data_IF_321412098355
#
_entry.id   IF_321412098355
#
_cell.length_a   1.000
_cell.length_b   1.000
_cell.length_c   1.000
_cell.angle_alpha   90.00
_cell.angle_beta   90.00
_cell.angle_gamma   90.00
#
_symmetry.space_group_name_H-M   'P 1'
#
loop_
_entity.id
_entity.type
_entity.pdbx_description
1 polymer ?
#
# COMPACT_ATOMS: atom_id res chain seq x y z
N UNK A 1 0.00 -34.85 8.87
CA UNK A 1 -0.78 -36.01 8.80
C UNK A 1 -0.09 -36.88 7.70
N UNK A 2 -0.01 -36.60 6.39
CA UNK A 2 0.21 -38.09 5.30
C UNK A 2 1.28 -38.65 6.04
N UNK A 3 2.61 -38.18 6.27
CA UNK A 3 3.83 -39.10 6.58
C UNK A 3 3.92 -39.53 7.72
N UNK A 4 2.54 -39.48 8.65
CA UNK A 4 2.12 -40.77 9.88
C UNK A 4 1.15 -41.52 9.36
N UNK A 5 0.34 -40.87 8.21
CA UNK A 5 -0.02 -42.14 7.58
C UNK A 5 0.23 -43.26 6.98
N UNK A 6 1.05 -42.87 6.06
CA UNK A 6 2.55 -43.87 5.90
C UNK A 6 3.43 -44.91 7.02
N UNK A 7 3.49 -44.13 7.60
CA UNK A 7 4.34 -44.58 8.55
C UNK A 7 3.39 -45.77 9.77
N UNK A 8 1.99 -46.00 10.35
CA UNK A 8 1.08 -46.70 10.64
C UNK A 8 1.07 -48.14 9.37
N UNK A 9 0.73 -47.45 7.88
CA UNK A 9 0.82 -48.26 6.90
C UNK A 9 1.52 -49.25 6.71
N UNK A 10 3.46 -49.03 6.88
CA UNK A 10 3.97 -49.30 6.80
C UNK A 10 4.17 -50.17 8.24
N UNK A 11 3.94 -49.79 9.15
CA UNK A 11 3.60 -50.78 10.74
C UNK A 11 2.84 -52.05 10.68
N UNK A 12 1.76 -51.29 9.84
CA UNK A 12 0.23 -52.56 9.56
C UNK A 12 1.09 -53.87 8.67
N UNK A 13 1.15 -53.48 7.61
CA UNK A 13 2.21 -54.91 6.90
C UNK A 13 3.55 -55.26 7.76
N UNK A 14 4.22 -54.50 8.39
CA UNK A 14 5.30 -55.63 9.11
C UNK A 14 4.84 -56.41 9.65
N UNK A 15 3.48 -55.71 10.91
CA UNK A 15 2.63 -56.52 11.44
C UNK A 15 2.25 -58.18 11.04
N UNK A 16 1.65 -57.75 10.11
CA UNK A 16 1.06 -59.01 8.95
C UNK A 16 2.03 -59.82 8.62
N UNK A 17 3.48 -59.17 8.39
CA UNK A 17 4.52 -60.19 7.88
C UNK A 17 5.16 -60.80 9.16
N UNK A 18 4.97 -60.32 10.28
CA UNK A 18 5.91 -60.75 11.70
C UNK A 18 5.11 -62.09 12.27
N UNK A 19 3.42 -61.66 11.74
CA UNK A 19 2.57 -62.95 12.56
C UNK A 19 3.06 -64.50 12.63
N UNK A 20 3.89 -64.96 12.08
CA UNK A 20 4.61 -66.00 11.56
C UNK A 20 6.21 -66.30 12.41
N UNK A 21 6.28 -65.19 12.92
CA UNK A 21 7.79 -65.14 13.33
C UNK A 21 8.06 -64.91 14.83
N UNK A 22 9.17 -64.72 15.47
CA UNK A 22 9.71 -64.59 16.28
C UNK A 22 9.50 -62.83 16.94
N UNK A 23 9.67 -62.10 15.87
CA UNK A 23 9.36 -60.80 16.20
C UNK A 23 8.18 -60.18 16.33
N UNK A 24 7.09 -61.00 16.50
CA UNK A 24 5.63 -60.61 16.51
C UNK A 24 5.67 -59.12 17.66
N UNK A 25 5.78 -59.26 19.09
CA UNK A 25 5.82 -58.71 19.75
C UNK A 25 6.87 -57.16 19.64
N UNK A 26 7.67 -57.26 19.25
CA UNK A 26 8.44 -55.96 18.95
C UNK A 26 7.68 -54.94 17.47
N UNK A 27 6.93 -55.95 16.65
CA UNK A 27 6.11 -55.18 15.32
C UNK A 27 5.19 -54.80 16.22
N UNK A 28 4.16 -55.49 16.75
CA UNK A 28 2.90 -54.97 17.58
C UNK A 28 3.35 -53.68 18.58
N UNK A 29 4.46 -53.61 19.34
CA UNK A 29 4.56 -52.54 20.27
C UNK A 29 5.06 -51.27 19.06
N UNK A 30 5.31 -51.24 17.97
CA UNK A 30 5.77 -50.39 16.53
C UNK A 30 4.44 -49.98 16.29
N UNK A 31 3.66 -50.99 15.90
CA UNK A 31 2.31 -50.33 15.50
C UNK A 31 1.14 -49.69 16.53
N UNK A 32 1.41 -49.84 17.82
CA UNK A 32 1.28 -49.35 18.73
C UNK A 32 1.90 -47.58 18.61
N UNK A 33 2.59 -47.45 18.72
CA UNK A 33 3.48 -46.00 18.83
C UNK A 33 3.03 -45.39 17.47
N UNK A 34 2.90 -45.94 16.14
CA UNK A 34 2.63 -45.17 14.96
C UNK A 34 1.24 -45.10 14.74
N UNK A 35 0.62 -45.94 15.53
CA UNK A 35 -0.90 -45.72 15.59
C UNK A 35 -1.35 -44.06 16.62
N UNK A 36 -0.77 -44.28 17.54
CA UNK A 36 -0.89 -43.29 18.70
C UNK A 36 -0.24 -41.92 18.19
N UNK A 37 1.11 -41.82 17.91
CA UNK A 37 1.25 -40.34 16.85
C UNK A 37 0.39 -40.64 15.81
N UNK A 38 0.02 -40.78 14.81
CA UNK A 38 -1.10 -40.57 13.43
C UNK A 38 -2.19 -39.91 14.37
N UNK A 39 -2.91 -40.79 15.62
CA UNK A 39 -4.13 -40.36 16.02
C UNK A 39 -4.00 -38.99 16.78
N UNK A 40 -2.97 -38.47 17.48
CA UNK A 40 -1.97 -37.41 17.84
C UNK A 40 -2.17 -36.70 16.98
N UNK A 41 -1.50 -36.58 15.51
CA UNK A 41 -1.43 -36.01 14.29
C UNK A 41 -2.68 -35.22 13.83
N UNK A 42 -3.68 -36.57 13.23
CA UNK A 42 -4.81 -36.17 13.20
C UNK A 42 -5.54 -35.53 13.97
N UNK A 43 -5.75 -35.78 15.26
CA UNK A 43 -6.43 -34.33 15.99
C UNK A 43 -5.59 -32.91 15.88
N UNK A 44 -4.47 -33.13 15.94
CA UNK A 44 -3.74 -31.65 15.62
C UNK A 44 -4.13 -30.78 14.44
N UNK A 45 -4.16 -31.44 13.06
CA UNK A 45 -4.96 -31.26 12.02
C UNK A 45 -6.47 -31.08 12.14
N UNK A 46 -6.75 -31.82 12.86
CA UNK A 46 -8.75 -31.48 12.64
C UNK A 46 -8.33 -29.70 13.39
N UNK A 47 -7.93 -29.64 14.47
CA UNK A 47 -8.13 -28.84 15.33
C UNK A 47 -7.41 -27.07 14.58
N UNK A 48 -6.35 -27.22 13.41
CA UNK A 48 -5.86 -26.35 12.60
C UNK A 48 -6.93 -26.02 11.32
N UNK A 49 -7.69 -27.20 11.20
CA UNK A 49 -8.43 -27.23 10.13
C UNK A 49 -9.94 -26.26 10.70
N UNK A 50 -10.21 -26.95 11.52
CA UNK A 50 -11.59 -25.77 12.48
C UNK A 50 -10.51 -24.47 13.05
N UNK A 51 -9.75 -24.20 12.69
CA UNK A 51 -9.13 -22.89 12.93
C UNK A 51 -9.05 -21.99 11.56
N UNK A 52 -9.15 -22.58 10.65
CA UNK A 52 -9.32 -22.24 9.23
C UNK A 52 -10.92 -21.72 9.05
N UNK A 53 -11.79 -21.84 9.66
CA UNK A 53 -13.50 -21.21 9.59
C UNK A 53 -13.57 -19.94 10.44
N UNK A 54 -12.56 -20.23 11.31
CA UNK A 54 -12.89 -18.98 12.21
C UNK A 54 -11.79 -17.66 11.52
N UNK A 55 -10.81 -18.16 10.70
CA UNK A 55 -9.64 -17.16 10.19
C UNK A 55 -10.47 -16.63 8.64
N UNK A 56 -11.93 -16.94 8.30
CA UNK A 56 -12.69 -16.45 6.61
C UNK A 56 -13.60 -15.89 7.20
N UNK A 57 -13.94 -16.05 8.68
CA UNK A 57 -15.22 -15.30 9.29
C UNK A 57 -14.19 -13.78 9.58
N UNK A 58 -13.19 -13.92 9.91
CA UNK A 58 -11.97 -12.69 10.55
C UNK A 58 -11.50 -12.15 9.47
N UNK A 59 -11.85 -12.83 7.72
CA UNK A 59 -10.87 -11.78 7.09
C UNK A 59 -12.27 -11.15 5.82
N UNK A 60 -13.44 -11.92 6.19
CA UNK A 60 -14.66 -10.64 5.65
C UNK A 60 -14.77 -9.81 6.57
N UNK A 61 -14.93 -10.32 8.17
CA UNK A 61 -14.75 -9.14 8.69
C UNK A 61 -14.04 -7.87 8.38
N UNK A 62 -12.27 -8.09 8.40
CA UNK A 62 -11.45 -7.29 7.61
C UNK A 62 -11.79 -6.28 6.34
N UNK A 63 -12.90 -7.39 5.32
CA UNK A 63 -12.70 -6.42 4.23
C UNK A 63 -13.90 -5.86 4.50
N UNK A 64 -15.32 -5.92 5.17
CA UNK A 64 -16.28 -4.62 5.60
C UNK A 64 -15.51 -3.68 6.28
N UNK A 65 -14.74 -3.74 7.58
CA UNK A 65 -14.01 -2.59 8.06
C UNK A 65 -13.18 -2.21 6.96
N UNK A 66 -12.62 -2.45 5.72
CA UNK A 66 -11.89 -1.75 4.61
C UNK A 66 -12.54 -0.59 3.93
N UNK A 67 -13.88 -1.76 3.34
CA UNK A 67 -14.40 -1.16 2.76
C UNK A 67 -15.40 0.27 3.56
N UNK A 68 -16.06 -0.08 4.47
CA UNK A 68 -16.60 1.20 5.72
C UNK A 68 -15.31 2.15 5.91
N UNK A 69 -14.13 1.97 5.70
CA UNK A 69 -13.42 3.05 5.97
C UNK A 69 -12.79 3.45 4.66
N UNK A 70 -13.14 3.08 3.31
CA UNK A 70 -12.74 3.75 2.20
C UNK A 70 -14.68 4.54 1.77
N UNK A 71 -15.57 4.40 2.24
CA UNK A 71 -16.87 5.37 2.23
C UNK A 71 -16.48 6.29 2.68
N UNK A 72 -16.24 6.18 4.30
CA UNK A 72 -16.09 7.63 5.44
C UNK A 72 -14.86 8.48 4.52
N UNK A 73 -14.13 7.56 3.99
CA UNK A 73 -12.65 8.32 3.68
C UNK A 73 -13.22 9.07 2.15
N UNK A 74 -13.97 8.73 1.54
CA UNK A 74 -14.67 9.69 0.33
C UNK A 74 -15.87 10.29 0.83
N UNK A 75 -16.79 10.25 1.27
CA UNK A 75 -17.07 11.34 2.01
C UNK A 75 -16.91 12.52 2.44
N UNK A 76 -15.53 12.18 3.52
CA UNK A 76 -14.89 13.10 3.92
C UNK A 76 -14.13 14.02 2.96
N UNK A 77 -13.46 13.41 2.25
CA UNK A 77 -12.98 14.31 0.85
C UNK A 77 -14.19 15.21 0.46
N UNK A 78 -15.60 14.46 -0.05
CA UNK A 78 -16.59 14.95 -0.60
C UNK A 78 -16.89 16.30 -0.12
N UNK A 79 -17.01 16.21 1.54
CA UNK A 79 -17.64 17.54 2.26
C UNK A 79 -16.74 18.54 2.05
N UNK A 80 -14.88 18.03 2.82
CA UNK A 80 -14.29 19.55 2.67
C UNK A 80 -14.14 19.80 1.13
N UNK A 81 -14.36 19.35 0.16
CA UNK A 81 -14.72 20.13 -1.51
C UNK A 81 -15.87 20.73 -1.49
N UNK A 82 -17.32 20.37 -0.81
CA UNK A 82 -18.51 21.57 -0.41
C UNK A 82 -18.15 22.74 0.47
N UNK A 83 -17.85 22.22 1.75
CA UNK A 83 -17.23 23.25 2.38
C UNK A 83 -16.27 24.59 1.53
N UNK A 84 -15.12 24.18 1.04
CA UNK A 84 -14.20 25.22 0.38
C UNK A 84 -15.20 25.58 -1.17
N UNK A 85 -15.73 25.08 -1.89
CA UNK A 85 -16.48 25.80 -2.80
C UNK A 85 -17.78 26.89 -2.13
N UNK A 86 -18.15 26.57 -0.52
CA UNK A 86 -19.17 27.60 -0.24
C UNK A 86 -18.09 28.86 -0.20
N UNK A 87 -17.38 28.72 0.67
CA UNK A 87 -15.91 29.60 1.20
C UNK A 87 -15.55 30.50 -0.23
N UNK A 88 -15.15 29.63 -1.22
CA UNK A 88 -15.42 30.72 -2.12
C UNK A 88 -16.55 31.16 -3.07
N UNK A 89 -17.35 30.62 -2.84
CA UNK A 89 -18.74 31.48 -3.18
C UNK A 89 -19.12 32.68 -2.70
N UNK A 90 -18.71 32.70 -1.07
CA UNK A 90 -18.82 33.46 -0.22
C UNK A 90 -18.14 34.87 -0.25
N UNK A 91 -16.53 34.63 -0.79
CA UNK A 91 -15.97 35.41 -1.17
C UNK A 91 -15.87 36.46 -2.54
N UNK A 92 -16.76 35.54 -3.37
CA UNK A 92 -17.33 35.64 -4.50
C UNK A 92 -18.35 36.76 -4.89
N UNK A 93 -19.72 36.86 -3.72
CA UNK A 93 -20.13 37.51 -3.57
C UNK A 93 -20.25 39.27 -2.62
N UNK A 94 -18.86 38.95 -1.81
CA UNK A 94 -18.47 40.47 -0.98
C UNK A 94 -17.88 41.72 -2.17
N UNK A 95 -17.94 41.71 -3.38
CA UNK A 95 -17.40 42.41 -4.11
C UNK A 95 -18.49 42.76 -5.27
N UNK A 96 -19.25 43.36 -4.39
CA UNK A 96 -20.01 44.53 -5.66
C UNK A 96 -20.43 45.82 -4.58
N UNK A 97 -19.76 46.54 -5.23
CA UNK A 97 -20.28 48.01 -5.71
C UNK A 97 -19.43 49.67 -4.20
N UNK A 98 -18.60 50.28 -5.10
CA UNK A 98 -18.46 51.15 -4.95
C UNK A 98 -17.24 52.49 -4.43
N UNK A 99 -16.14 52.83 -4.59
CA UNK A 99 -15.57 54.08 -4.64
C UNK A 99 -14.94 54.31 -6.24
N UNK A 100 -14.34 55.58 -6.32
CA UNK A 100 -13.62 55.68 -7.33
C UNK A 100 -12.51 56.22 -6.90
N UNK A 101 -11.49 55.63 -7.70
CA UNK A 101 -9.83 56.42 -8.45
C UNK A 101 -8.79 57.81 -7.17
N UNK A 102 -8.17 57.24 -6.62
CA UNK A 102 -7.64 57.90 -6.55
C UNK A 102 -6.18 57.90 -7.00
N UNK A 103 -5.10 58.23 -7.66
CA UNK A 103 -3.69 57.52 -8.10
C UNK A 103 -2.60 57.66 -7.18
N UNK A 104 -1.82 57.49 -6.40
CA UNK A 104 -0.22 57.72 -5.59
C UNK A 104 0.60 56.56 -6.06
N UNK A 105 1.94 57.04 -7.03
CA UNK A 105 2.79 56.18 -7.45
C UNK A 105 3.45 55.24 -6.46
N UNK A 106 3.83 54.56 -7.10
CA UNK A 106 5.54 53.72 -7.46
C UNK A 106 6.19 53.38 -5.97
N UNK A 107 6.92 52.07 -6.72
CA UNK A 107 7.67 50.96 -7.13
C UNK A 107 6.98 49.61 -6.94
N UNK A 108 7.44 49.47 -8.21
CA UNK A 108 7.22 47.53 -8.21
C UNK A 108 8.85 47.13 -7.32
N UNK A 109 8.17 45.89 -7.11
CA UNK A 109 9.01 44.68 -7.65
C UNK A 109 8.11 43.59 -8.26
N UNK A 110 8.53 43.43 -9.53
CA UNK A 110 8.43 42.37 -9.96
C UNK A 110 9.60 41.33 -9.18
N UNK A 111 8.83 40.20 -9.01
CA UNK A 111 10.31 39.10 -8.70
C UNK A 111 10.63 38.39 -10.32
N UNK A 112 11.07 39.34 -10.76
CA UNK A 112 12.31 38.22 -11.81
C UNK A 112 13.11 37.75 -11.05
N UNK A 113 12.93 36.38 -10.52
CA UNK A 113 13.14 35.47 -10.47
C UNK A 113 14.22 34.50 -11.30
N UNK A 114 14.78 35.04 -12.65
CA UNK A 114 15.68 34.44 -13.63
C UNK A 114 16.68 33.68 -12.39
N UNK A 115 16.99 32.62 -11.99
CA UNK A 115 18.09 32.08 -12.59
C UNK A 115 17.91 30.81 -11.68
N UNK A 116 18.63 29.55 -12.65
CA UNK A 116 19.13 28.11 -11.81
C UNK A 116 18.15 27.10 -11.57
N UNK A 117 17.00 27.13 -12.30
CA UNK A 117 16.13 25.67 -12.55
C UNK A 117 17.27 24.58 -12.49
N UNK A 118 17.14 23.28 -11.47
CA UNK A 118 18.28 22.42 -11.75
C UNK A 118 17.76 21.39 -12.75
N UNK A 119 18.82 21.07 -14.14
CA UNK A 119 18.21 19.53 -14.64
C UNK A 119 18.58 18.36 -13.90
N UNK A 120 16.90 17.67 -14.10
CA UNK A 120 17.40 16.54 -13.45
C UNK A 120 16.90 15.39 -14.50
N UNK A 121 17.23 14.18 -14.85
CA UNK A 121 17.01 12.83 -14.90
C UNK A 121 15.35 12.53 -14.39
N UNK A 122 14.92 11.98 -15.18
CA UNK A 122 13.87 10.98 -14.39
C UNK A 122 14.69 9.60 -14.65
N UNK A 123 14.29 9.16 -13.31
CA UNK A 123 14.76 7.46 -13.09
C UNK A 123 13.81 6.40 -13.18
N UNK A 124 12.49 6.49 -12.97
CA UNK A 124 11.50 6.14 -13.35
C UNK A 124 10.45 6.68 -13.70
N UNK A 125 9.20 5.66 -14.19
CA UNK A 125 7.81 6.67 -14.91
C UNK A 125 6.97 6.67 -12.68
N UNK A 126 6.59 7.67 -13.07
CA UNK A 126 5.95 8.41 -11.55
C UNK A 126 4.38 8.79 -12.42
N UNK A 127 3.46 8.48 -11.96
CA UNK A 127 1.94 9.16 -12.01
C UNK A 127 1.70 9.74 -10.79
N UNK A 128 1.30 11.18 -11.31
CA UNK A 128 1.01 12.19 -10.17
C UNK A 128 0.09 11.67 -9.81
N UNK A 129 -0.20 11.81 -8.38
CA UNK A 129 -1.31 11.49 -7.49
C UNK A 129 -2.58 12.47 -7.84
N UNK A 130 -2.49 13.95 -7.54
CA UNK A 130 -3.37 14.85 -7.75
C UNK A 130 -3.02 15.77 -8.75
N UNK A 131 -3.57 17.28 -9.12
CA UNK A 131 -3.30 18.10 -9.85
C UNK A 131 -1.96 19.04 -9.28
N UNK A 132 -1.33 19.01 -8.36
CA UNK A 132 -0.43 19.60 -7.18
C UNK A 132 0.93 18.63 -8.14
N UNK A 133 0.67 17.72 -8.28
CA UNK A 133 2.13 17.02 -9.37
C UNK A 133 2.29 16.19 -10.40
N UNK A 134 3.17 16.32 -10.91
CA UNK A 134 3.44 16.32 -12.17
C UNK A 134 4.03 14.85 -12.35
N UNK A 135 3.39 13.98 -13.49
CA UNK A 135 3.80 12.96 -14.29
C UNK A 135 4.88 12.92 -14.51
N UNK A 136 6.11 11.79 -14.32
CA UNK A 136 7.27 12.05 -14.95
C UNK A 136 7.65 10.50 -16.55
N UNK A 137 8.22 10.67 -16.78
CA UNK A 137 8.60 9.82 -17.94
C UNK A 137 9.86 9.31 -17.67
N UNK A 138 10.25 8.03 -17.53
CA UNK A 138 11.80 7.61 -17.52
C UNK A 138 12.66 8.04 -18.64
N UNK A 139 13.50 8.48 -18.55
CA UNK A 139 14.58 9.23 -18.92
C UNK A 139 14.60 10.35 -19.87
N UNK A 140 13.03 11.32 -19.52
CA UNK A 140 12.84 12.46 -19.43
C UNK A 140 13.82 13.57 -18.94
N UNK A 141 14.18 14.31 -19.33
CA UNK A 141 15.23 15.78 -18.67
C UNK A 141 13.75 17.03 -18.44
N UNK A 142 13.66 16.95 -17.44
CA UNK A 142 12.85 18.06 -16.59
C UNK A 142 13.84 19.05 -16.15
N UNK A 143 13.54 20.78 -15.81
CA UNK A 143 13.94 21.54 -14.68
C UNK A 143 13.39 21.50 -13.79
N UNK A 144 13.99 21.45 -12.36
CA UNK A 144 13.63 21.55 -11.28
C UNK A 144 13.79 22.57 -10.34
N UNK A 145 13.05 22.64 -9.65
CA UNK A 145 13.50 23.87 -8.36
C UNK A 145 13.22 23.07 -6.79
N UNK A 146 14.12 23.72 -5.79
CA UNK A 146 14.21 23.02 -4.71
C UNK A 146 13.11 24.09 -3.53
N UNK A 147 12.40 22.98 -3.16
CA UNK A 147 11.22 23.76 -2.20
C UNK A 147 11.46 24.25 -0.84
N UNK A 148 11.41 25.47 -0.48
CA UNK A 148 11.77 25.76 0.67
C UNK A 148 11.03 24.96 2.21
N UNK A 149 11.80 24.06 2.84
CA UNK A 149 10.81 23.64 3.95
C UNK A 149 10.64 21.53 3.23
N UNK A 150 10.90 21.03 2.14
CA UNK A 150 10.23 20.38 1.88
C UNK A 150 11.43 19.28 1.18
N UNK A 151 12.37 18.46 1.60
CA UNK A 151 13.22 17.13 1.39
C UNK A 151 13.34 16.27 0.01
N UNK A 152 10.98 15.81 0.35
CA UNK A 152 11.24 14.62 -0.06
C UNK A 152 10.83 15.06 -1.98
N UNK A 153 10.63 16.33 -1.94
CA UNK A 153 9.63 16.83 -3.12
C UNK A 153 10.44 18.33 -3.42
N UNK A 154 10.90 18.09 -5.04
CA UNK A 154 10.88 19.51 -5.87
C UNK A 154 9.68 20.03 -7.11
N UNK A 155 9.53 21.16 -6.94
CA UNK A 155 9.30 21.77 -8.16
C UNK A 155 9.97 21.23 -9.40
N UNK A 156 9.15 20.93 -10.32
CA UNK A 156 9.18 20.06 -11.31
C UNK A 156 8.93 21.58 -12.84
N UNK A 157 9.36 21.92 -13.48
CA UNK A 157 8.86 22.97 -14.71
C UNK A 157 8.65 21.68 -16.01
N UNK A 158 7.94 21.59 -17.05
CA UNK A 158 7.74 20.88 -18.64
C UNK A 158 6.93 21.76 -19.18
N UNK A 159 7.80 22.59 -19.72
CA UNK A 159 6.78 23.56 -20.87
C UNK A 159 6.12 24.59 -19.98
N UNK A 160 5.21 24.07 -20.15
CA UNK A 160 4.18 25.06 -19.67
C UNK A 160 3.17 23.85 -18.79
N UNK A 161 3.68 23.03 -18.17
CA UNK A 161 3.29 21.94 -16.62
C UNK A 161 4.09 22.05 -15.97
N UNK A 162 3.91 22.48 -14.86
CA UNK A 162 4.61 22.42 -13.41
C UNK A 162 3.95 22.14 -12.47
N UNK A 163 4.59 21.04 -11.50
CA UNK A 163 3.69 20.21 -10.26
C UNK A 163 4.50 19.84 -9.18
N UNK A 164 4.64 19.36 -8.49
CA UNK A 164 5.58 18.87 -7.38
C UNK A 164 6.06 17.44 -8.04
N UNK A 165 7.21 16.91 -7.90
CA UNK A 165 7.70 15.53 -8.07
C UNK A 165 9.17 15.17 -7.01
N UNK A 166 8.54 13.56 -6.94
CA UNK A 166 9.25 13.57 -5.56
C UNK A 166 10.74 13.38 -6.01
N UNK A 167 11.57 13.75 -4.96
CA UNK A 167 13.09 13.24 -5.36
C UNK A 167 14.10 12.25 -5.38
N UNK A 168 13.63 11.50 -5.02
CA UNK A 168 13.56 9.66 -5.07
C UNK A 168 13.71 9.49 -6.61
N UNK A 169 12.41 9.76 -7.15
CA UNK A 169 12.79 9.96 -8.80
C UNK A 169 13.33 10.25 -10.05
N UNK A 170 14.75 11.06 -9.05
CA UNK A 170 15.15 12.10 -9.94
C UNK A 170 16.86 12.13 -9.48
N UNK A 171 17.52 11.85 -10.81
CA UNK A 171 18.80 12.55 -10.82
C UNK A 171 19.27 13.95 -11.41
N UNK A 172 20.03 14.84 -10.41
CA UNK A 172 20.10 15.61 -10.71
C UNK A 172 21.18 15.88 -11.82
N UNK A 173 21.41 16.16 -12.72
CA UNK A 173 22.68 16.78 -13.87
C UNK A 173 23.09 18.09 -13.92
N UNK A 174 24.09 18.03 -13.29
CA UNK A 174 24.80 19.14 -13.11
C UNK A 174 25.07 19.88 -14.48
#
# INVERSE_FOLDING_TARGET
LESKRLDLDACKNRVRKARSMLGQPTAERDLRVAQSEFDRQAEITKLLLEGVSSSHTRHLRCLHEFVEAQVTFYAQCHQAMQELQKDIASMSMGKTNNSPAMPHAHPSPSPSSTSGGLRARVLCDYDAKDSSELSLMTDEVITVHKIEGETDYMLAERGNQRGRVPTAFLDVIN
#
